data_IF_408276428534
#
_entry.id   IF_408276428534
#
_cell.length_a   1.000
_cell.length_b   1.000
_cell.length_c   1.000
_cell.angle_alpha   90.00
_cell.angle_beta   90.00
_cell.angle_gamma   90.00
#
_symmetry.space_group_name_H-M   'P 1'
#
loop_
_entity.id
_entity.type
_entity.pdbx_description
1 polymer ?
#
# COMPACT_ATOMS: atom_id res chain seq x y z
N UNK A 1 -5.20 -29.05 8.59
CA UNK A 1 -4.63 -28.28 9.29
C UNK A 1 -5.53 -28.31 10.54
N UNK A 2 -4.87 -29.00 11.73
CA UNK A 2 -5.41 -29.47 12.21
C UNK A 2 -6.07 -28.52 12.89
N UNK A 3 -7.90 -28.95 13.66
CA UNK A 3 -8.67 -27.99 14.23
C UNK A 3 -8.26 -27.70 15.53
N UNK A 4 -7.35 -28.53 16.31
CA UNK A 4 -6.26 -28.69 17.22
C UNK A 4 -6.14 -27.57 17.50
N UNK A 5 -4.98 -26.78 16.54
CA UNK A 5 -4.05 -25.94 16.62
C UNK A 5 -4.78 -24.82 16.28
N UNK A 6 -6.16 -24.67 15.93
CA UNK A 6 -6.88 -23.17 15.69
C UNK A 6 -7.77 -23.02 16.84
N UNK A 7 -8.39 -24.13 17.84
CA UNK A 7 -8.89 -24.33 19.28
C UNK A 7 -7.81 -23.92 19.55
N UNK A 8 -6.34 -23.68 19.66
CA UNK A 8 -5.48 -23.66 20.87
C UNK A 8 -4.64 -22.45 20.82
N UNK A 9 -5.16 -21.73 19.76
CA UNK A 9 -4.73 -20.30 19.00
C UNK A 9 -6.11 -19.03 20.20
N UNK A 10 -7.10 -19.83 19.91
CA UNK A 10 -8.15 -19.28 20.45
C UNK A 10 -8.49 -19.54 22.05
N UNK A 11 -8.04 -20.36 22.42
CA UNK A 11 -7.74 -20.29 23.42
C UNK A 11 -6.98 -19.64 24.14
N UNK A 12 -5.84 -19.24 23.68
CA UNK A 12 -5.15 -18.80 24.46
C UNK A 12 -5.17 -17.05 24.44
N UNK A 13 -6.11 -17.06 23.27
CA UNK A 13 -6.75 -15.53 23.12
C UNK A 13 -7.38 -15.00 24.25
N UNK A 14 -8.56 -15.98 25.26
CA UNK A 14 -9.56 -15.62 25.52
C UNK A 14 -9.19 -15.79 27.32
N UNK A 15 -8.49 -16.02 27.67
CA UNK A 15 -7.70 -16.38 29.15
C UNK A 15 -7.45 -14.79 29.88
N UNK A 16 -8.44 -15.23 31.22
CA UNK A 16 -8.33 -13.63 31.74
C UNK A 16 -7.17 -13.41 32.52
N UNK A 17 -7.06 -12.10 32.52
CA UNK A 17 -5.69 -11.00 33.49
C UNK A 17 -5.31 -11.26 34.90
N UNK A 18 -4.68 -12.00 35.25
CA UNK A 18 -4.48 -11.95 37.00
C UNK A 18 -3.00 -11.11 36.86
N UNK A 19 -3.10 -10.27 37.60
CA UNK A 19 -1.71 -9.51 38.26
C UNK A 19 -1.05 -9.97 38.88
N UNK A 20 0.22 -9.97 38.82
CA UNK A 20 1.67 -10.10 39.85
C UNK A 20 2.97 -10.18 39.16
N UNK A 21 4.04 -9.87 39.68
CA UNK A 21 4.50 -9.21 39.11
C UNK A 21 6.01 -8.95 38.24
N UNK A 22 6.02 -7.79 37.08
CA UNK A 22 8.24 -7.72 36.48
C UNK A 22 8.90 -8.57 36.25
N UNK A 23 8.73 -10.07 36.34
CA UNK A 23 9.21 -11.07 35.26
C UNK A 23 8.78 -11.37 34.20
N UNK A 24 7.14 -11.50 34.16
CA UNK A 24 6.34 -11.72 33.27
C UNK A 24 5.94 -11.38 31.43
N UNK A 25 6.60 -9.76 32.30
CA UNK A 25 6.63 -8.85 30.97
C UNK A 25 7.67 -8.94 29.36
N UNK A 26 8.41 -9.47 29.92
CA UNK A 26 9.71 -9.83 28.82
C UNK A 26 9.00 -11.31 28.64
N UNK A 27 8.64 -12.31 29.17
CA UNK A 27 8.01 -13.49 28.48
C UNK A 27 7.06 -13.61 28.13
N UNK A 28 5.85 -12.78 28.57
CA UNK A 28 4.55 -12.31 27.54
C UNK A 28 4.80 -11.23 26.69
N UNK A 29 5.88 -10.73 26.63
CA UNK A 29 6.45 -9.96 25.05
C UNK A 29 6.69 -11.00 24.17
N UNK A 30 7.95 -11.73 24.59
CA UNK A 30 8.19 -12.77 23.55
C UNK A 30 6.90 -13.54 22.88
N UNK A 31 5.95 -14.27 24.20
CA UNK A 31 4.94 -14.62 23.45
C UNK A 31 4.09 -14.00 22.94
N UNK A 32 4.10 -12.37 22.86
CA UNK A 32 3.11 -12.17 21.91
C UNK A 32 3.59 -11.71 20.29
N UNK A 33 5.19 -11.42 20.65
CA UNK A 33 5.70 -11.74 19.27
C UNK A 33 5.40 -12.94 18.85
N UNK A 34 5.73 -13.84 19.16
CA UNK A 34 5.65 -15.36 18.39
C UNK A 34 4.23 -15.60 18.37
N UNK A 35 2.70 -15.45 18.66
CA UNK A 35 1.92 -15.05 18.50
C UNK A 35 2.14 -14.15 17.07
N UNK A 36 1.94 -13.36 16.96
CA UNK A 36 2.09 -12.42 15.74
C UNK A 36 2.86 -12.97 14.79
N UNK A 37 4.01 -13.20 14.81
CA UNK A 37 4.89 -14.06 13.68
C UNK A 37 3.59 -15.18 12.62
N UNK A 38 3.43 -16.27 14.10
CA UNK A 38 2.16 -17.55 13.28
C UNK A 38 0.84 -16.86 13.27
N UNK A 39 0.49 -15.79 13.43
CA UNK A 39 -0.74 -15.27 12.53
C UNK A 39 -0.51 -14.71 11.88
N UNK A 40 0.52 -14.29 11.72
CA UNK A 40 1.03 -13.37 9.93
C UNK A 40 1.42 -14.71 9.12
N UNK A 41 2.38 -15.61 9.46
CA UNK A 41 2.46 -16.91 8.73
C UNK A 41 1.00 -17.41 7.93
N UNK A 42 0.28 -17.62 9.24
CA UNK A 42 -1.59 -18.46 8.94
C UNK A 42 -2.00 -17.24 7.63
N UNK A 43 -1.98 -16.04 8.23
CA UNK A 43 -2.61 -14.69 7.34
C UNK A 43 -2.36 -14.63 5.61
N UNK A 44 -0.78 -15.37 5.73
CA UNK A 44 0.04 -15.35 4.58
C UNK A 44 -0.60 -16.61 3.64
N UNK A 45 -0.46 -17.85 4.90
CA UNK A 45 -0.88 -18.83 3.82
C UNK A 45 -2.51 -18.93 3.24
N UNK A 46 -3.24 -18.36 4.13
CA UNK A 46 -4.56 -18.36 3.85
C UNK A 46 -4.87 -17.34 2.93
N UNK A 47 -4.19 -16.32 2.62
CA UNK A 47 -3.98 -14.78 1.68
C UNK A 47 -3.68 -16.16 0.20
N UNK A 48 -2.87 -16.63 0.62
CA UNK A 48 -2.05 -17.30 -0.57
C UNK A 48 -2.97 -18.31 -1.38
N UNK A 49 -3.72 -19.35 -0.15
CA UNK A 49 -4.75 -20.71 -0.66
C UNK A 49 -6.28 -19.73 -1.32
N UNK A 50 -6.53 -18.79 -1.09
CA UNK A 50 -7.38 -17.99 -1.84
C UNK A 50 -8.97 -18.79 -0.78
N UNK A 51 -8.71 -19.42 0.77
CA UNK A 51 -9.75 -20.45 1.30
C UNK A 51 -10.25 -19.99 2.23
N UNK A 52 -10.25 -18.02 1.97
CA UNK A 52 -11.02 -16.90 3.25
C UNK A 52 -11.22 -16.14 2.53
N UNK A 53 -12.79 -16.27 3.04
CA UNK A 53 -13.19 -14.36 2.68
C UNK A 53 -12.53 -13.35 2.60
N UNK A 54 -12.65 -12.32 1.99
CA UNK A 54 -11.89 -11.20 2.14
C UNK A 54 -12.13 -10.53 3.02
N UNK A 55 -13.13 -10.34 4.05
CA UNK A 55 -13.29 -9.72 5.27
C UNK A 55 -12.44 -10.50 6.51
N UNK A 56 -12.25 -11.61 6.27
CA UNK A 56 -11.57 -12.19 7.55
C UNK A 56 -10.63 -12.75 7.06
N UNK A 57 -9.60 -12.41 5.82
CA UNK A 57 -8.25 -12.38 5.58
C UNK A 57 -7.84 -11.09 6.24
N UNK A 58 -8.52 -9.82 6.07
CA UNK A 58 -8.44 -8.14 6.00
C UNK A 58 -8.39 -8.85 7.95
N UNK A 59 -9.40 -9.36 8.60
CA UNK A 59 -9.51 -9.31 10.15
C UNK A 59 -8.14 -10.02 11.03
N UNK A 60 -7.49 -11.23 10.02
CA UNK A 60 -6.27 -11.72 10.59
C UNK A 60 -5.37 -10.32 10.78
N UNK A 61 -4.75 -9.86 9.11
CA UNK A 61 -4.22 -9.08 9.55
C UNK A 61 -4.30 -7.85 9.94
N UNK A 62 -5.38 -7.41 10.51
CA UNK A 62 -5.33 -6.57 11.28
C UNK A 62 -5.14 -6.76 12.69
N UNK A 63 -5.44 -8.12 13.57
CA UNK A 63 -4.95 -8.50 15.03
C UNK A 63 -3.42 -8.75 14.52
N UNK A 64 -2.75 -8.96 13.54
CA UNK A 64 -1.06 -9.14 13.24
C UNK A 64 -1.08 -7.41 14.04
N UNK A 65 -1.45 -6.89 13.51
CA UNK A 65 -1.01 -5.17 13.56
C UNK A 65 -1.35 -4.44 14.68
N UNK A 66 -2.04 -4.93 15.45
CA UNK A 66 -2.76 -4.45 17.02
C UNK A 66 -2.10 -5.25 18.01
N UNK A 67 -1.46 -6.77 17.45
CA UNK A 67 -0.26 -7.26 18.28
C UNK A 67 0.65 -7.19 17.89
N UNK A 68 1.12 -6.51 16.71
CA UNK A 68 2.72 -6.22 16.61
C UNK A 68 2.97 -4.91 15.51
N UNK A 69 2.77 -4.21 15.81
CA UNK A 69 3.37 -3.41 14.86
C UNK A 69 4.57 -3.19 14.18
N UNK A 70 4.33 -4.20 13.02
CA UNK A 70 5.75 -4.40 12.54
C UNK A 70 6.16 -4.16 10.97
N UNK A 71 7.13 -3.81 10.26
CA UNK A 71 7.39 -3.65 9.01
C UNK A 71 6.80 -4.72 7.95
N UNK A 72 7.01 -6.22 8.64
CA UNK A 72 6.54 -7.20 7.95
C UNK A 72 4.97 -7.45 7.91
N UNK A 73 4.23 -7.34 8.86
CA UNK A 73 2.26 -6.74 8.74
C UNK A 73 2.22 -6.04 8.35
N UNK A 74 2.73 -4.75 7.74
CA UNK A 74 2.37 -3.75 7.26
C UNK A 74 2.43 -4.31 5.57
N UNK A 75 3.75 -4.75 5.54
CA UNK A 75 4.21 -4.54 3.99
C UNK A 75 3.16 -6.34 3.44
N UNK A 76 2.91 -6.75 3.78
CA UNK A 76 1.98 -7.75 3.58
C UNK A 76 0.72 -7.62 3.37
N UNK A 77 -0.38 -6.63 4.34
CA UNK A 77 -1.31 -5.85 4.88
C UNK A 77 -1.11 -5.28 3.40
N UNK A 78 -0.54 -4.02 3.28
CA UNK A 78 -0.48 -3.57 1.96
C UNK A 78 -0.50 -3.76 0.46
N UNK A 79 0.61 -5.24 0.52
CA UNK A 79 0.32 -6.62 -0.81
C UNK A 79 -1.45 -7.04 -0.73
N UNK A 80 -1.98 -7.14 0.14
CA UNK A 80 -2.84 -7.62 0.00
C UNK A 80 -4.00 -6.34 -0.59
N UNK A 81 -4.07 -5.51 0.17
CA UNK A 81 -4.63 -3.93 -0.57
C UNK A 81 -4.26 -3.64 -2.20
N UNK A 82 -3.35 -4.07 -2.60
CA UNK A 82 -2.90 -3.57 -3.20
C UNK A 82 -3.47 -5.02 -4.51
N UNK A 83 -3.36 -6.32 -4.56
CA UNK A 83 -4.44 -7.29 -5.16
C UNK A 83 -5.78 -6.72 -5.22
N UNK A 84 -6.18 -6.83 -3.97
CA UNK A 84 -7.49 -6.00 -4.19
C UNK A 84 -7.80 -5.15 -4.62
N UNK A 85 -7.12 -4.00 -5.10
CA UNK A 85 -7.31 -3.09 -6.09
C UNK A 85 -7.28 -3.36 -7.51
N UNK A 86 -6.02 -4.24 -7.97
CA UNK A 86 -5.68 -4.88 -9.12
C UNK A 86 -7.32 -5.96 -9.35
N UNK A 87 -7.30 -6.25 -8.43
CA UNK A 87 -8.79 -7.21 -9.01
C UNK A 87 -10.35 -6.14 -9.12
N UNK A 88 -10.28 -5.38 -8.46
CA UNK A 88 -11.83 -4.48 -8.62
C UNK A 88 -10.88 -3.48 -9.84
N UNK A 89 -9.93 -3.04 -10.26
CA UNK A 89 -9.88 -2.75 -11.75
C UNK A 89 -10.39 -3.95 -12.78
N UNK A 90 -9.59 -4.98 -12.47
CA UNK A 90 -10.23 -6.10 -13.44
C UNK A 90 -11.73 -6.21 -14.32
N UNK A 91 -12.35 -6.28 -12.89
CA UNK A 91 -13.82 -6.29 -12.53
C UNK A 91 -14.34 -5.10 -13.55
N UNK A 92 -13.87 -4.05 -13.20
CA UNK A 92 -14.23 -2.79 -13.90
C UNK A 92 -14.27 -2.79 -15.38
N UNK A 93 -13.09 -3.24 -15.48
CA UNK A 93 -12.50 -3.42 -16.97
C UNK A 93 -13.57 -4.37 -17.96
N UNK A 94 -13.66 -5.89 -17.01
CA UNK A 94 -14.51 -6.82 -17.59
C UNK A 94 -16.12 -6.16 -17.85
N UNK A 95 -16.41 -5.86 -16.98
CA UNK A 95 -17.84 -5.05 -17.09
C UNK A 95 -18.44 -4.28 -18.35
N UNK A 96 -17.27 -3.68 -18.60
CA UNK A 96 -17.26 -2.08 -19.55
C UNK A 96 -16.98 -3.34 -21.46
N UNK A 97 -16.24 -4.25 -20.71
CA UNK A 97 -16.10 -4.91 -22.26
C UNK A 97 -17.29 -5.91 -22.88
N UNK A 98 -17.85 -6.08 -21.91
CA UNK A 98 -19.36 -6.75 -21.62
C UNK A 98 -20.88 -5.97 -22.13
N UNK A 99 -20.77 -4.71 -21.76
CA UNK A 99 -21.30 -3.73 -21.77
C UNK A 99 -21.60 -2.88 -23.49
N UNK A 100 -20.44 -3.49 -24.05
CA UNK A 100 -19.99 -2.90 -25.57
C UNK A 100 -20.03 -3.80 -26.80
N UNK A 101 -20.40 -4.58 -26.07
CA UNK A 101 -21.08 -6.04 -27.15
C UNK A 101 -22.27 -6.55 -27.24
N UNK A 102 -23.29 -5.89 -26.00
CA UNK A 102 -24.39 -6.17 -26.07
C UNK A 102 -25.69 -4.99 -25.48
N UNK A 103 -26.17 -4.55 -26.53
CA UNK A 103 -27.15 -3.51 -26.16
C UNK A 103 -28.25 -3.86 -25.20
N UNK A 104 -27.57 -3.67 -24.05
CA UNK A 104 -28.62 -3.22 -22.82
C UNK A 104 -28.35 -2.06 -21.85
N UNK A 105 -28.81 -0.91 -22.00
CA UNK A 105 -29.16 -0.14 -21.50
C UNK A 105 -29.55 -0.24 -19.75
N UNK A 106 -28.83 -0.57 -18.85
CA UNK A 106 -29.11 -0.93 -17.67
C UNK A 106 -27.88 -1.48 -16.55
N UNK A 107 -27.20 -0.49 -16.55
CA UNK A 107 -26.26 -0.83 -15.28
C UNK A 107 -25.39 0.32 -14.89
N UNK A 108 -25.32 1.85 -15.07
CA UNK A 108 -25.16 2.65 -14.27
C UNK A 108 -24.79 2.77 -12.60
N UNK A 109 -25.14 1.94 -12.14
CA UNK A 109 -25.98 2.16 -10.87
C UNK A 109 -24.75 1.12 -9.72
N UNK A 110 -24.10 0.38 -10.46
CA UNK A 110 -23.16 -0.96 -9.72
C UNK A 110 -21.78 -0.28 -9.78
N UNK A 111 -21.45 0.63 -10.87
CA UNK A 111 -19.84 1.27 -10.85
C UNK A 111 -19.87 2.04 -9.81
N UNK A 112 -20.11 2.94 -9.35
CA UNK A 112 -20.00 3.76 -8.15
C UNK A 112 -19.52 3.23 -7.08
N UNK A 113 -20.18 2.24 -6.93
CA UNK A 113 -19.85 1.81 -5.45
C UNK A 113 -18.65 0.48 -5.69
N UNK A 114 -18.45 -0.04 -6.69
CA UNK A 114 -17.10 -0.89 -6.77
C UNK A 114 -15.86 -0.17 -7.18
N UNK A 115 -15.93 1.11 -7.87
CA UNK A 115 -15.26 2.01 -7.63
C UNK A 115 -14.42 2.99 -6.73
N UNK A 116 -15.48 3.73 -5.97
CA UNK A 116 -15.63 4.09 -4.60
C UNK A 116 -14.41 2.55 -3.45
N UNK A 117 -14.88 1.74 -3.68
CA UNK A 117 -14.03 0.64 -3.10
C UNK A 117 -13.04 -0.14 -3.54
N UNK A 118 -12.85 0.46 -4.66
CA UNK A 118 -11.35 0.54 -5.59
C UNK A 118 -10.48 1.54 -5.29
N UNK A 119 -10.88 2.54 -5.08
CA UNK A 119 -9.91 4.07 -4.39
C UNK A 119 -9.68 3.52 -3.09
N UNK A 120 -10.90 3.29 -2.31
CA UNK A 120 -10.21 3.00 -0.60
C UNK A 120 -9.26 1.69 -1.12
N UNK A 121 -9.56 0.62 -1.19
CA UNK A 121 -8.25 -0.73 -1.77
C UNK A 121 -6.77 0.21 -1.93
N UNK A 122 -7.11 1.34 -3.00
CA UNK A 122 -5.16 1.93 -3.49
C UNK A 122 -4.85 2.47 -2.45
N UNK A 123 -5.77 3.47 -2.06
CA UNK A 123 -5.48 4.70 -0.64
C UNK A 123 -5.03 3.68 0.57
N UNK A 124 -5.48 2.44 1.00
CA UNK A 124 -5.57 1.42 2.32
C UNK A 124 -3.71 1.23 1.69
N UNK A 125 -3.94 0.68 0.70
CA UNK A 125 -2.67 -0.10 0.05
C UNK A 125 -1.33 0.41 0.23
N UNK A 126 -1.71 2.28 -0.36
CA UNK A 126 -0.27 2.73 -0.13
C UNK A 126 0.16 3.08 1.04
N UNK A 127 -1.07 3.51 1.92
CA UNK A 127 -0.96 4.02 3.53
C UNK A 127 -0.34 3.01 4.18
N UNK A 128 -0.45 1.82 3.64
CA UNK A 128 0.40 0.32 4.78
C UNK A 128 1.57 0.24 4.27
N UNK A 129 1.64 0.54 3.10
CA UNK A 129 3.25 0.55 2.30
C UNK A 129 4.14 1.70 2.56
N UNK A 130 3.40 3.22 2.79
CA UNK A 130 4.35 4.10 3.74
C UNK A 130 4.42 3.45 5.39
N UNK A 131 3.70 3.24 6.26
CA UNK A 131 3.90 2.75 7.48
C UNK A 131 4.74 1.59 7.23
N UNK A 132 4.86 0.68 6.45
CA UNK A 132 5.66 -0.12 6.33
C UNK A 132 7.50 0.22 6.19
N UNK A 133 7.30 1.59 5.82
CA UNK A 133 8.53 1.90 5.00
C UNK A 133 9.33 2.81 6.77
N UNK A 134 8.07 3.31 7.23
CA UNK A 134 8.95 3.73 8.14
C UNK A 134 9.30 3.63 9.75
N UNK A 135 8.57 2.21 9.41
CA UNK A 135 8.86 0.97 10.27
C UNK A 135 9.60 0.11 10.41
N UNK A 136 10.80 0.14 8.79
CA UNK A 136 11.84 -0.64 8.77
C UNK A 136 12.37 -0.61 7.27
N UNK A 137 13.09 -1.47 6.73
CA UNK A 137 13.75 -1.06 5.40
C UNK A 137 14.38 -2.43 4.48
N UNK A 138 13.38 -3.36 5.54
CA UNK A 138 13.86 -5.10 4.61
C UNK A 138 12.85 -4.66 3.34
N UNK A 139 11.95 -4.52 2.97
CA UNK A 139 11.26 -4.61 1.98
C UNK A 139 11.21 -3.26 0.66
N UNK A 140 12.28 -2.00 1.58
CA UNK A 140 12.50 -1.35 1.09
C UNK A 140 12.50 -0.95 -0.39
N UNK A 141 12.94 -1.64 -1.04
CA UNK A 141 13.44 -2.04 -2.51
C UNK A 141 12.14 -3.27 -3.42
N UNK A 142 11.22 -3.19 -2.64
CA UNK A 142 9.77 -3.78 -2.87
C UNK A 142 8.70 -3.00 -2.79
N UNK A 143 8.50 -2.08 -1.60
CA UNK A 143 7.32 -1.33 -1.39
C UNK A 143 7.56 -0.19 -1.98
N UNK A 144 8.86 1.05 -2.00
CA UNK A 144 9.08 1.65 -2.27
C UNK A 144 8.58 2.00 -3.64
N UNK A 145 9.36 1.19 -4.72
CA UNK A 145 9.03 1.41 -6.38
C UNK A 145 7.15 0.99 -6.28
N UNK A 146 7.25 0.03 -5.54
CA UNK A 146 5.23 -0.34 -6.16
C UNK A 146 4.34 1.08 -5.24
N UNK A 147 5.16 1.60 -4.69
CA UNK A 147 4.56 3.02 -3.75
C UNK A 147 4.31 4.03 -4.87
N UNK A 148 5.43 3.82 -5.81
CA UNK A 148 5.69 5.19 -6.35
C UNK A 148 4.61 4.55 -7.42
N UNK A 149 4.33 3.58 -8.32
CA UNK A 149 4.51 3.31 -9.32
C UNK A 149 2.22 3.47 -9.28
N UNK A 150 1.74 3.18 -7.90
CA UNK A 150 0.48 3.27 -7.61
C UNK A 150 0.43 4.42 -7.64
N UNK A 151 0.98 5.10 -7.26
CA UNK A 151 0.54 6.79 -6.91
C UNK A 151 0.80 7.80 -8.65
N UNK A 152 1.91 7.25 -9.50
CA UNK A 152 2.03 8.05 -10.98
C UNK A 152 0.74 7.35 -11.73
N UNK A 153 0.05 6.05 -11.36
CA UNK A 153 -1.01 5.43 -12.64
C UNK A 153 -2.07 6.07 -11.87
N UNK A 154 -2.21 6.42 -10.41
CA UNK A 154 -3.37 7.32 -10.13
C UNK A 154 -3.01 8.38 -10.26
N UNK A 155 -2.32 8.98 -10.54
CA UNK A 155 -2.28 10.28 -11.22
C UNK A 155 -2.74 10.43 -12.53
N UNK A 156 -2.03 9.51 -12.98
CA UNK A 156 -2.30 9.63 -15.05
C UNK A 156 -3.78 9.34 -15.11
N UNK A 157 -4.57 8.58 -14.01
CA UNK A 157 -5.64 8.52 -14.21
C UNK A 157 -6.38 9.82 -13.59
N UNK A 158 -6.40 10.77 -12.81
CA UNK A 158 -7.09 11.67 -12.05
C UNK A 158 -6.84 12.93 -13.38
N UNK A 159 -5.92 12.83 -14.36
CA UNK A 159 -5.80 14.00 -15.13
C UNK A 159 -6.87 13.67 -16.40
N UNK A 160 -6.87 12.34 -16.81
CA UNK A 160 -7.77 11.50 -17.64
C UNK A 160 -9.29 11.72 -17.73
N UNK A 161 -9.61 11.84 -16.26
CA UNK A 161 -11.03 11.51 -15.62
C UNK A 161 -11.13 13.12 -15.71
N UNK A 162 -10.63 14.32 -15.70
CA UNK A 162 -10.61 15.45 -15.75
C UNK A 162 -11.62 15.94 -14.09
N UNK A 163 -11.26 17.08 -13.80
CA UNK A 163 -11.38 17.54 -12.52
C UNK A 163 -13.05 17.83 -11.98
N UNK A 164 -13.37 17.64 -12.78
CA UNK A 164 -15.33 18.69 -12.62
C UNK A 164 -16.30 17.34 -12.24
N UNK A 165 -15.93 16.06 -12.54
CA UNK A 165 -16.98 14.95 -12.64
C UNK A 165 -17.31 13.57 -11.14
N UNK A 166 -16.06 13.75 -10.71
CA UNK A 166 -15.93 12.35 -9.50
C UNK A 166 -15.30 13.09 -8.10
N UNK A 167 -16.06 13.29 -7.21
CA UNK A 167 -16.19 13.88 -5.80
C UNK A 167 -15.28 13.16 -4.76
N UNK A 168 -15.20 11.51 -5.01
CA UNK A 168 -14.65 10.23 -4.40
C UNK A 168 -12.95 10.55 -5.17
N UNK A 169 -12.76 10.39 -6.46
CA UNK A 169 -11.29 10.49 -7.34
C UNK A 169 -10.56 11.99 -6.90
N UNK A 170 -11.35 13.20 -6.31
CA UNK A 170 -10.77 14.19 -5.72
C UNK A 170 -10.85 14.22 -4.84
N UNK A 171 -11.30 13.43 -3.73
CA UNK A 171 -11.04 13.09 -1.96
C UNK A 171 -9.96 12.37 -2.11
N UNK A 172 -10.15 10.97 -2.84
CA UNK A 172 -9.11 10.21 -3.22
C UNK A 172 -7.58 10.67 -2.96
N UNK A 173 -7.43 11.77 -4.36
CA UNK A 173 -6.16 12.53 -4.70
C UNK A 173 -5.63 13.04 -3.98
N UNK A 174 -6.30 13.82 -3.21
CA UNK A 174 -6.31 14.91 -1.83
C UNK A 174 -5.28 13.79 -0.69
N UNK A 175 -6.18 12.96 -0.51
CA UNK A 175 -5.39 11.89 0.89
C UNK A 175 -4.35 11.19 0.04
N UNK A 176 -3.69 10.66 -0.83
CA UNK A 176 -2.49 10.33 -1.49
C UNK A 176 -1.70 11.10 -1.95
N UNK A 177 -2.20 12.40 -2.11
CA UNK A 177 -0.97 13.88 -2.26
C UNK A 177 -0.32 14.15 -0.69
N UNK A 178 -1.55 14.17 0.45
CA UNK A 178 -1.10 14.52 1.97
C UNK A 178 -0.43 13.11 2.16
N UNK A 179 -0.21 11.72 2.10
CA UNK A 179 0.19 10.95 2.20
C UNK A 179 1.43 10.80 1.56
N UNK A 180 1.84 11.32 0.37
CA UNK A 180 3.44 11.67 -0.28
C UNK A 180 4.09 12.64 0.45
N UNK A 181 3.21 13.78 0.73
CA UNK A 181 3.76 14.71 1.61
C UNK A 181 3.93 14.09 2.84
N UNK A 182 3.67 13.37 3.47
CA UNK A 182 3.93 13.11 4.97
C UNK A 182 5.27 12.08 4.26
N UNK A 183 5.05 11.12 3.73
CA UNK A 183 6.64 10.35 3.22
C UNK A 183 7.38 11.01 2.92
N UNK A 184 7.55 12.08 2.63
CA UNK A 184 8.68 13.08 1.86
C UNK A 184 9.36 13.24 3.07
N UNK A 185 8.68 14.14 4.40
CA UNK A 185 8.67 14.97 5.53
C UNK A 185 9.52 13.60 6.48
N UNK A 186 9.05 12.24 6.66
CA UNK A 186 8.95 11.47 7.69
C UNK A 186 10.09 10.16 7.25
N UNK A 187 10.53 10.32 5.50
CA UNK A 187 11.55 9.12 5.49
C UNK A 187 12.54 9.21 5.06
N UNK A 188 13.85 8.68 5.27
CA UNK A 188 15.27 9.36 5.40
C UNK A 188 15.29 9.33 3.96
N UNK A 189 16.38 10.11 3.45
CA UNK A 189 16.55 10.88 1.52
C UNK A 189 16.94 9.65 1.28
N UNK A 190 18.17 9.14 2.25
CA UNK A 190 18.93 8.07 1.04
C UNK A 190 17.57 7.03 0.59
N UNK A 191 16.54 6.57 1.26
CA UNK A 191 15.25 5.65 0.59
C UNK A 191 14.98 6.36 -0.76
N UNK A 192 15.03 7.63 -0.62
CA UNK A 192 14.43 8.18 -2.08
C UNK A 192 15.40 8.37 -3.08
N UNK A 193 16.46 8.07 -2.76
CA UNK A 193 17.84 7.65 -3.82
C UNK A 193 17.81 6.35 -4.33
N UNK A 194 17.38 5.26 -3.46
CA UNK A 194 16.99 4.17 -4.20
C UNK A 194 15.65 4.00 -5.65
N UNK A 195 15.23 5.19 -5.65
CA UNK A 195 14.15 4.88 -6.48
C UNK A 195 14.42 6.12 -7.52
N UNK A 196 15.05 7.13 -7.05
CA UNK A 196 15.85 7.95 -8.22
C UNK A 196 15.38 7.91 -9.29
N UNK A 197 15.97 6.68 -10.06
CA UNK A 197 15.91 6.17 -11.53
C UNK A 197 14.33 6.29 -12.15
N UNK A 198 13.60 5.97 -11.30
CA UNK A 198 11.77 5.96 -10.96
C UNK A 198 11.30 7.21 -11.29
N UNK A 199 11.83 7.79 -10.25
CA UNK A 199 11.12 9.46 -10.16
C UNK A 199 11.50 10.45 -11.32
N UNK A 200 12.98 10.50 -11.91
CA UNK A 200 13.34 10.93 -12.88
C UNK A 200 12.65 10.62 -14.47
N UNK A 201 12.18 9.19 -14.68
CA UNK A 201 11.42 8.77 -15.47
C UNK A 201 10.03 9.46 -15.52
N UNK A 202 9.16 9.42 -14.77
CA UNK A 202 8.29 10.50 -14.45
C UNK A 202 8.16 11.87 -14.27
N UNK A 203 9.00 12.80 -14.43
CA UNK A 203 9.43 13.69 -14.09
C UNK A 203 8.66 15.16 -14.92
N UNK A 204 8.62 14.33 -16.10
CA UNK A 204 7.59 15.07 -16.89
C UNK A 204 6.05 14.62 -17.19
N UNK A 205 5.43 14.21 -15.74
CA UNK A 205 3.50 13.24 -15.74
C UNK A 205 2.73 14.81 -16.02
N UNK A 206 1.90 14.45 -16.84
CA UNK A 206 0.95 15.30 -17.00
C UNK A 206 0.50 15.94 -16.19
N UNK A 207 0.12 15.33 -14.83
CA UNK A 207 -0.32 16.03 -13.45
C UNK A 207 0.81 16.77 -12.78
N UNK A 208 0.32 18.59 -12.52
CA UNK A 208 0.93 19.61 -12.60
C UNK A 208 1.50 18.95 -11.03
N UNK A 209 0.57 18.58 -10.21
CA UNK A 209 0.92 18.57 -8.64
C UNK A 209 1.82 17.42 -8.38
N UNK A 210 1.55 16.24 -9.47
CA UNK A 210 2.78 15.13 -9.11
C UNK A 210 3.89 15.72 -9.63
N UNK A 211 4.09 16.40 -10.43
CA UNK A 211 5.84 16.57 -10.91
C UNK A 211 6.51 17.41 -10.07
N UNK A 212 5.68 18.49 -9.33
CA UNK A 212 6.07 19.24 -8.37
C UNK A 212 6.28 18.46 -7.31
N UNK A 213 5.86 17.48 -6.90
CA UNK A 213 6.27 16.87 -5.85
C UNK A 213 7.80 15.99 -5.92
N UNK A 214 7.05 15.50 -7.54
CA UNK A 214 8.98 14.72 -7.70
C UNK A 214 10.03 15.51 -7.57
N UNK A 215 9.74 17.07 -8.23
CA UNK A 215 11.01 17.76 -8.36
C UNK A 215 11.33 18.14 -6.93
N UNK A 216 10.44 18.34 -5.82
CA UNK A 216 11.10 18.55 -4.33
C UNK A 216 11.49 17.17 -4.18
N UNK A 217 10.83 16.01 -4.29
CA UNK A 217 11.67 14.76 -3.90
C UNK A 217 13.31 14.56 -4.33
N UNK A 218 12.75 14.97 -5.80
CA UNK A 218 14.65 14.84 -6.41
C UNK A 218 15.67 16.14 -5.96
N UNK A 219 14.95 17.08 -5.49
CA UNK A 219 15.80 18.46 -5.01
C UNK A 219 16.50 17.87 -3.90
N UNK A 220 15.65 17.26 -2.74
CA UNK A 220 16.50 17.23 -1.56
C UNK A 220 17.14 15.75 -2.04
N UNK A 221 17.18 15.07 -3.02
CA UNK A 221 18.14 14.03 -2.74
C UNK A 221 19.42 14.24 -3.40
N UNK A 222 19.10 15.13 -4.36
CA UNK A 222 20.16 15.97 -4.89
C UNK A 222 21.26 16.89 -3.94
N UNK A 223 20.47 17.11 -3.11
CA UNK A 223 21.15 18.18 -1.67
C UNK A 223 21.80 17.41 -1.09
N UNK A 224 21.63 16.08 -0.36
CA UNK A 224 21.73 15.30 0.54
C UNK A 224 23.19 14.43 -0.60
N UNK A 225 22.61 13.93 -1.75
CA UNK A 225 24.09 12.92 -2.58
C UNK A 225 24.06 13.26 -3.80
N UNK A 226 25.05 14.27 -3.96
CA UNK A 226 25.22 14.90 -5.23
C UNK A 226 25.88 14.06 -6.33
N UNK A 227 26.69 13.84 -5.94
CA UNK A 227 27.76 13.01 -6.53
C UNK A 227 26.75 11.61 -7.46
N UNK A 228 25.78 10.59 -6.44
CA UNK A 228 25.06 9.49 -6.99
C UNK A 228 24.19 10.42 -7.55
N UNK A 229 23.60 11.01 -7.19
CA UNK A 229 21.89 11.68 -8.16
C UNK A 229 22.29 12.41 -9.71
N UNK A 230 23.16 13.13 -9.16
CA UNK A 230 24.15 13.36 -10.83
C UNK A 230 24.31 13.02 -11.50
N UNK A 231 25.12 11.41 -11.34
CA UNK A 231 25.08 10.25 -12.13
C UNK A 231 23.78 9.78 -12.91
N UNK A 232 22.59 9.61 -12.04
CA UNK A 232 21.73 9.25 -12.71
C UNK A 232 20.95 10.30 -13.54
N UNK A 233 21.24 11.15 -13.12
CA UNK A 233 20.38 12.29 -13.63
C UNK A 233 21.34 12.66 -15.49
N UNK A 234 22.55 12.71 -15.53
CA UNK A 234 23.18 12.81 -16.36
C UNK A 234 22.95 12.14 -17.72
N UNK A 235 22.29 10.44 -17.78
CA UNK A 235 21.58 9.71 -18.63
C UNK A 235 20.44 10.34 -19.48
N UNK A 236 19.64 10.92 -18.46
CA UNK A 236 18.35 12.00 -18.77
C UNK A 236 18.66 13.44 -19.15
N UNK A 237 19.59 13.77 -19.21
CA UNK A 237 20.14 15.11 -19.75
C UNK A 237 20.63 14.63 -21.60
N UNK A 238 20.94 13.75 -21.51
CA UNK A 238 21.60 12.98 -23.44
C UNK A 238 20.53 12.55 -24.15
N UNK A 239 19.22 12.32 -23.21
CA UNK A 239 17.79 11.73 -23.93
C UNK A 239 17.35 12.66 -24.81
N UNK A 240 17.24 12.73 -25.87
CA UNK A 240 16.44 13.56 -26.71
C UNK A 240 15.10 13.36 -26.56
N UNK A 241 13.78 13.75 -26.32
CA UNK A 241 12.12 13.70 -25.97
C UNK A 241 12.41 13.18 -27.48
#
# INVERSE_FOLDING_TARGET
>A
VDSTVISSINSLLMAPTNPEPTVRNTQSFNEKKDVAKTLLLYSKWIHYSGQKQKKDVLNLYTQVKDLQPCEKGYFHLAKYYDELYVDARKCQQESLVVSSAGSKKGSVLSNSSTEKAGWDYLFKGMYFYAKGLHSGHKNLFQALPRLLTLWFDFGTIYQMSGSAGNKELKSTHMKIMSLMRGCLKDLPTYQWLTVLPQLVSRICHQNGETVQMVKNIITSVLHQFPQQGLWIMAAVSKSTV
#
